data_IF_681919711066
#
_entry.id   IF_681919711066
#
_cell.length_a   1.000
_cell.length_b   1.000
_cell.length_c   1.000
_cell.angle_alpha   90.00
_cell.angle_beta   90.00
_cell.angle_gamma   90.00
#
_symmetry.space_group_name_H-M   'P 1'
#
loop_
_entity.id
_entity.type
_entity.pdbx_description
1 polymer ?
#
# COMPACT_ATOMS: atom_id res chain seq x y z
N UNK A 1 13.97 -6.29 -3.36
CA UNK A 1 12.53 -5.82 -2.41
C UNK A 1 12.98 -5.99 -0.77
N UNK A 2 12.02 -4.85 -0.57
CA UNK A 2 12.57 -4.25 0.85
C UNK A 2 12.05 -5.16 2.01
N UNK A 3 12.45 -6.13 2.39
CA UNK A 3 11.89 -7.01 3.34
C UNK A 3 11.40 -6.49 4.67
N UNK A 4 12.07 -5.36 4.88
CA UNK A 4 11.54 -3.88 5.65
C UNK A 4 9.95 -4.24 5.64
N UNK A 5 9.92 -3.37 4.79
CA UNK A 5 8.26 -3.20 4.30
C UNK A 5 7.19 -4.67 4.11
N UNK A 6 7.68 -5.34 3.25
CA UNK A 6 7.22 -6.89 3.64
C UNK A 6 6.70 -6.79 4.97
N UNK A 7 7.55 -7.25 6.18
CA UNK A 7 7.31 -7.34 7.51
C UNK A 7 6.38 -6.73 8.57
N UNK A 8 5.94 -5.31 7.92
CA UNK A 8 5.73 -4.48 8.54
C UNK A 8 4.24 -4.23 7.81
N UNK A 9 3.81 -4.53 6.59
CA UNK A 9 2.71 -5.03 5.79
C UNK A 9 2.05 -6.05 6.44
N UNK A 10 2.35 -7.36 7.01
CA UNK A 10 2.18 -8.62 7.14
C UNK A 10 1.41 -8.45 8.55
N UNK A 11 1.87 -7.23 9.34
CA UNK A 11 1.93 -6.73 10.80
C UNK A 11 0.22 -6.41 10.86
N UNK A 12 0.03 -5.76 9.78
CA UNK A 12 -1.59 -4.95 10.14
C UNK A 12 -2.62 -5.54 9.73
N UNK A 13 -3.17 -6.83 9.17
CA UNK A 13 -4.00 -7.42 9.97
C UNK A 13 -4.71 -7.09 8.75
N UNK A 14 -4.81 -6.75 7.77
CA UNK A 14 -5.36 -6.10 6.35
C UNK A 14 -6.57 -7.44 6.02
N UNK A 15 -7.44 -6.90 6.27
CA UNK A 15 -8.70 -8.22 5.49
C UNK A 15 -9.29 -7.48 4.05
N UNK A 16 -9.61 -9.24 3.42
CA UNK A 16 -9.91 -8.79 2.24
C UNK A 16 -10.83 -7.35 1.53
N UNK A 17 -11.67 -6.87 2.48
CA UNK A 17 -12.69 -5.57 2.03
C UNK A 17 -12.46 -4.71 2.94
N UNK A 18 -11.31 -4.65 3.45
CA UNK A 18 -10.52 -3.38 4.14
C UNK A 18 -10.67 -1.94 3.24
N UNK A 19 -10.72 -0.94 3.95
CA UNK A 19 -10.17 0.63 3.28
C UNK A 19 -8.91 1.00 3.83
N UNK A 20 -7.93 1.01 2.68
CA UNK A 20 -6.96 1.46 3.36
C UNK A 20 -6.22 2.81 2.92
N UNK A 21 -5.90 3.54 3.70
CA UNK A 21 -5.07 4.81 3.72
C UNK A 21 -3.51 4.61 3.77
N UNK A 22 -2.67 5.03 2.44
CA UNK A 22 -1.41 4.82 2.81
C UNK A 22 -0.70 6.48 2.51
N UNK A 23 0.32 6.54 3.18
CA UNK A 23 0.10 8.21 3.30
C UNK A 23 1.92 8.38 2.94
N UNK A 24 2.58 8.74 1.70
CA UNK A 24 4.23 8.67 1.13
C UNK A 24 3.89 7.40 0.28
N UNK A 25 3.47 7.40 -0.53
CA UNK A 25 3.11 6.03 -1.18
C UNK A 25 4.61 5.76 -2.27
N UNK A 26 5.18 6.64 -2.59
CA UNK A 26 6.56 6.78 -3.25
C UNK A 26 6.18 5.91 -4.50
N UNK A 27 7.29 4.48 -4.75
CA UNK A 27 7.16 3.81 -5.59
C UNK A 27 6.24 2.92 -5.88
N UNK A 28 5.24 2.92 -4.53
CA UNK A 28 4.16 2.24 -4.39
C UNK A 28 4.31 0.82 -4.22
N UNK A 29 5.35 0.29 -3.20
CA UNK A 29 6.26 -1.20 -2.69
C UNK A 29 4.99 -1.79 -1.68
N UNK A 30 4.57 -0.48 -0.54
CA UNK A 30 3.86 -0.96 0.13
C UNK A 30 2.60 -1.31 -0.20
N UNK A 31 1.76 -0.21 -1.55
CA UNK A 31 0.56 -0.55 -1.94
C UNK A 31 0.26 -2.36 -2.91
N UNK A 32 1.15 -2.25 -3.19
CA UNK A 32 1.30 -3.53 -4.29
C UNK A 32 1.07 -4.57 -3.15
N UNK A 33 2.14 -4.81 -2.17
CA UNK A 33 1.78 -5.90 -0.88
C UNK A 33 0.39 -5.52 -0.18
N UNK A 34 -0.27 -4.37 0.06
CA UNK A 34 -1.34 -4.26 0.36
C UNK A 34 -2.72 -4.76 -0.53
N UNK A 35 -2.39 -4.53 -1.74
CA UNK A 35 -3.61 -4.54 -2.89
C UNK A 35 -3.29 -6.20 -3.35
N UNK A 36 -2.21 -7.08 -2.54
CA UNK A 36 -2.53 -8.26 -2.67
C UNK A 36 -3.25 -9.20 -1.73
N UNK A 37 -3.86 -8.39 -0.53
CA UNK A 37 -4.58 -9.03 0.03
C UNK A 37 -5.95 -8.60 0.38
N UNK A 38 -6.11 -7.61 -0.72
CA UNK A 38 -7.98 -7.03 -1.02
C UNK A 38 -7.92 -7.15 -1.89
N UNK A 39 -9.36 -8.36 -1.69
CA UNK A 39 -10.36 -8.64 -2.53
C UNK A 39 -11.27 -7.65 -3.22
N UNK A 40 -12.21 -7.27 -2.42
CA UNK A 40 -13.52 -6.53 -2.29
C UNK A 40 -12.73 -5.26 -1.70
N UNK A 41 -11.69 -4.92 -1.05
CA UNK A 41 -11.40 -3.83 -0.12
C UNK A 41 -10.89 -2.79 -1.42
N UNK A 42 -10.37 -1.57 -0.46
CA UNK A 42 -9.78 0.02 -1.26
C UNK A 42 -8.92 0.23 -0.63
N UNK A 43 -7.45 0.57 -1.62
CA UNK A 43 -6.57 1.09 -1.41
C UNK A 43 -6.81 2.80 -1.74
N UNK A 44 -6.27 3.85 -1.26
CA UNK A 44 -5.93 5.13 -1.61
C UNK A 44 -4.49 4.96 -1.14
N UNK A 45 -3.90 5.69 -2.30
CA UNK A 45 -2.50 5.95 -2.04
C UNK A 45 -2.50 7.23 -2.34
N UNK A 46 -1.22 8.10 -1.37
CA UNK A 46 -0.88 9.08 -1.72
C UNK A 46 0.58 9.29 -1.28
N UNK A 47 1.19 11.02 -2.46
CA UNK A 47 2.29 11.53 -2.37
C UNK A 47 2.25 12.83 -2.10
N UNK A 48 3.15 13.10 -1.91
CA UNK A 48 3.60 14.94 -2.09
C UNK A 48 4.04 15.09 -3.53
N UNK A 49 4.78 14.43 -4.10
CA UNK A 49 5.72 14.64 -5.02
C UNK A 49 4.71 13.78 -6.14
N UNK A 50 4.64 14.68 -7.54
CA UNK A 50 3.64 15.04 -8.58
C UNK A 50 4.73 13.57 -9.38
N UNK A 51 5.66 13.62 -9.06
CA UNK A 51 6.20 12.44 -9.93
C UNK A 51 6.13 11.37 -10.00
N UNK A 52 5.96 10.80 -8.43
CA UNK A 52 5.90 9.32 -7.70
C UNK A 52 4.02 9.08 -8.12
N UNK A 53 3.50 10.52 -8.23
CA UNK A 53 1.67 9.76 -8.92
C UNK A 53 2.28 9.49 -10.51
N UNK A 54 2.66 10.43 -11.29
CA UNK A 54 2.67 10.03 -12.62
C UNK A 54 2.81 9.17 -12.98
N UNK A 55 3.97 8.30 -12.26
CA UNK A 55 5.22 7.46 -12.93
C UNK A 55 4.31 6.10 -12.94
#
# INVERSE_FOLDING_TARGET
MSERLRSVVEQLDIRPDDRVLEIGCGHGVAATLVCERLEAGHLTAVDRSTTMIQA
#
